data_IF_200475607559
#
_entry.id   IF_200475607559
#
_cell.length_a   1.000
_cell.length_b   1.000
_cell.length_c   1.000
_cell.angle_alpha   90.00
_cell.angle_beta   90.00
_cell.angle_gamma   90.00
#
_symmetry.space_group_name_H-M   'P 1'
#
loop_
_entity.id
_entity.type
_entity.pdbx_description
1 polymer ?
#
# COMPACT_ATOMS: atom_id res chain seq x y z
N UNK A 1 48.37 -36.29 13.68
CA UNK A 1 47.47 -35.74 12.82
C UNK A 1 46.78 -35.32 13.91
N UNK A 2 46.43 -34.00 14.52
CA UNK A 2 45.80 -33.52 15.05
C UNK A 2 44.09 -32.94 15.58
N UNK A 3 43.56 -33.71 16.58
CA UNK A 3 41.72 -33.79 16.09
C UNK A 3 41.19 -32.34 16.25
N UNK A 4 42.13 -31.49 16.52
CA UNK A 4 41.65 -30.07 16.32
C UNK A 4 41.75 -29.52 14.27
N UNK A 5 42.64 -30.09 13.70
CA UNK A 5 42.52 -30.15 12.11
C UNK A 5 41.15 -30.83 12.00
N UNK A 6 40.72 -31.63 12.21
CA UNK A 6 38.99 -32.37 11.23
C UNK A 6 38.06 -31.16 11.86
N UNK A 7 38.08 -31.05 13.31
CA UNK A 7 36.95 -29.97 13.74
C UNK A 7 36.69 -28.85 12.40
N UNK A 8 38.31 -27.87 12.46
CA UNK A 8 37.77 -27.06 11.27
C UNK A 8 37.73 -27.30 10.15
N UNK A 9 37.77 -28.33 9.55
CA UNK A 9 37.31 -29.01 8.43
C UNK A 9 35.68 -29.14 7.89
N UNK A 10 35.14 -29.20 9.10
CA UNK A 10 34.29 -30.12 9.25
C UNK A 10 32.78 -28.52 9.40
N UNK A 11 33.50 -27.59 10.27
CA UNK A 11 32.38 -26.02 10.04
C UNK A 11 32.90 -24.92 8.82
N UNK A 12 34.14 -25.55 8.39
CA UNK A 12 34.09 -24.96 6.60
C UNK A 12 33.52 -25.94 5.43
N UNK A 13 32.77 -26.83 5.77
CA UNK A 13 31.91 -27.56 4.70
C UNK A 13 30.70 -27.33 5.11
N UNK A 14 30.02 -26.79 6.11
CA UNK A 14 28.46 -26.16 6.15
C UNK A 14 28.48 -24.85 5.40
N UNK A 15 28.91 -24.94 4.36
CA UNK A 15 28.34 -23.99 3.68
C UNK A 15 27.12 -23.66 4.01
N UNK A 16 26.36 -22.92 5.19
CA UNK A 16 24.68 -22.41 5.00
C UNK A 16 24.70 -21.39 3.87
N UNK A 17 24.53 -21.73 3.23
CA UNK A 17 23.68 -21.30 1.75
C UNK A 17 22.83 -20.75 2.30
N UNK A 18 22.33 -20.24 2.93
CA UNK A 18 21.18 -18.88 3.46
C UNK A 18 20.34 -18.92 2.59
N UNK A 19 19.32 -19.65 1.89
CA UNK A 19 18.56 -19.40 1.24
C UNK A 19 18.01 -18.19 1.58
N UNK A 20 17.99 -17.04 1.10
CA UNK A 20 17.65 -15.99 1.11
C UNK A 20 16.45 -16.24 -0.05
N UNK A 21 15.02 -16.73 1.13
CA UNK A 21 13.81 -16.21 0.39
C UNK A 21 13.45 -14.89 -0.34
N UNK A 22 13.21 -15.15 -1.40
CA UNK A 22 13.19 -14.00 -2.18
C UNK A 22 11.89 -13.35 -1.44
N UNK A 23 11.36 -13.01 -0.21
CA UNK A 23 10.53 -12.60 -0.01
C UNK A 23 9.60 -10.89 -0.45
N UNK A 24 10.41 -10.58 -1.47
CA UNK A 24 10.33 -9.89 -2.46
C UNK A 24 8.76 -9.85 -3.50
N UNK A 25 8.04 -10.28 -3.25
CA UNK A 25 6.62 -10.14 -3.60
C UNK A 25 5.95 -8.79 -3.78
N UNK A 26 5.33 -8.51 -4.89
CA UNK A 26 5.05 -7.29 -5.15
C UNK A 26 3.76 -6.66 -5.03
N UNK A 27 3.38 -5.92 -4.62
CA UNK A 27 2.02 -5.42 -4.22
C UNK A 27 0.77 -5.50 -5.53
N UNK A 28 -0.13 -6.11 -5.26
CA UNK A 28 -1.21 -6.64 -6.06
C UNK A 28 -2.69 -6.08 -6.42
N UNK A 29 -3.22 -6.23 -6.99
CA UNK A 29 -4.75 -5.78 -7.19
C UNK A 29 -5.28 -6.79 -6.22
N UNK A 30 -6.22 -6.46 -5.56
CA UNK A 30 -7.18 -6.86 -3.99
C UNK A 30 -6.33 -7.52 -2.92
N UNK A 31 -5.10 -6.49 -2.46
CA UNK A 31 -4.23 -6.31 -1.24
C UNK A 31 -4.91 -5.24 -0.62
N UNK A 32 -4.49 -5.98 0.89
CA UNK A 32 -5.23 -5.09 1.39
C UNK A 32 -3.47 -4.51 2.47
N UNK A 33 -3.58 -3.12 2.35
CA UNK A 33 -2.05 -2.29 2.82
C UNK A 33 -2.42 -1.92 3.51
N UNK A 34 -1.56 -1.63 4.67
CA UNK A 34 -0.81 -0.38 5.45
C UNK A 34 0.24 0.63 4.62
N UNK A 35 -0.33 1.99 4.16
CA UNK A 35 0.81 3.05 3.18
C UNK A 35 1.59 3.99 4.99
N UNK A 36 2.55 3.60 4.80
CA UNK A 36 3.55 4.33 5.77
C UNK A 36 4.46 5.39 5.26
N UNK A 37 4.00 6.30 5.52
CA UNK A 37 4.84 7.33 5.33
C UNK A 37 6.45 7.59 5.71
N UNK A 38 7.63 8.09 4.78
CA UNK A 38 8.73 7.38 4.50
C UNK A 38 9.35 8.06 6.44
N UNK A 39 9.00 9.64 5.80
CA UNK A 39 9.81 10.48 6.82
C UNK A 39 9.46 10.92 7.91
N UNK A 40 7.67 10.72 7.99
CA UNK A 40 7.32 11.11 9.49
C UNK A 40 7.14 9.18 10.45
N UNK A 41 7.13 8.51 9.50
CA UNK A 41 6.48 7.09 10.18
C UNK A 41 5.18 6.59 11.07
N UNK A 42 4.44 7.32 10.16
CA UNK A 42 3.03 7.06 10.43
C UNK A 42 1.82 6.94 8.87
N UNK A 43 1.06 5.91 9.38
CA UNK A 43 0.32 4.88 8.45
C UNK A 43 -1.21 5.85 8.38
N UNK A 44 -0.99 5.51 6.67
CA UNK A 44 -2.48 6.41 6.07
C UNK A 44 -3.76 5.75 7.13
N UNK A 45 -4.55 6.45 7.25
CA UNK A 45 -5.45 6.34 8.21
C UNK A 45 -6.75 7.31 8.04
N UNK A 46 -8.05 6.65 8.27
CA UNK A 46 -9.39 7.26 8.20
C UNK A 46 -10.16 6.72 8.80
N UNK A 47 -11.36 7.59 9.76
CA UNK A 47 -11.98 7.15 10.51
C UNK A 47 -13.70 7.56 10.10
N UNK A 48 -14.80 7.77 11.07
CA UNK A 48 -15.86 8.28 10.94
C UNK A 48 -15.89 9.85 11.59
N UNK A 49 -14.44 10.56 11.42
CA UNK A 49 -14.80 12.05 11.57
C UNK A 49 -14.36 12.84 10.02
N UNK A 50 -15.04 13.45 10.34
CA UNK A 50 -15.43 14.68 8.76
C UNK A 50 -14.31 15.99 9.13
N UNK A 51 -13.77 16.47 8.05
CA UNK A 51 -13.41 18.08 8.33
C UNK A 51 -14.28 19.14 8.52
N UNK A 52 -14.11 19.94 9.48
CA UNK A 52 -14.84 21.08 9.95
C UNK A 52 -14.75 22.21 8.83
N UNK A 53 -13.67 21.97 7.88
CA UNK A 53 -13.52 22.93 6.90
C UNK A 53 -13.27 22.46 5.84
N UNK A 54 -12.98 23.33 4.50
CA UNK A 54 -12.56 22.26 2.99
C UNK A 54 -13.66 22.20 2.24
N UNK A 55 -13.79 21.06 2.11
CA UNK A 55 -14.75 20.12 1.78
C UNK A 55 -16.19 19.45 2.27
N UNK A 56 -15.60 19.56 3.59
CA UNK A 56 -16.84 18.46 4.81
C UNK A 56 -16.77 16.79 4.54
N UNK A 57 -15.79 16.80 3.84
CA UNK A 57 -15.92 15.13 3.52
C UNK A 57 -14.55 14.64 4.90
N UNK A 58 -14.98 13.01 4.82
CA UNK A 58 -14.45 12.51 5.56
C UNK A 58 -12.89 12.46 6.29
N UNK A 59 -12.33 12.70 7.22
CA UNK A 59 -10.70 13.08 6.95
C UNK A 59 -9.97 11.94 6.90
N UNK A 60 -8.79 12.32 5.91
CA UNK A 60 -7.42 11.16 5.91
C UNK A 60 -6.45 11.79 7.07
N UNK A 61 -5.84 11.11 7.41
CA UNK A 61 -4.89 10.98 8.81
C UNK A 61 -3.54 10.86 8.58
N UNK A 62 -2.45 10.40 9.18
CA UNK A 62 -1.54 9.84 9.78
C UNK A 62 -1.51 9.53 11.12
N UNK A 63 -1.49 7.88 11.70
CA UNK A 63 -1.47 7.61 12.94
C UNK A 63 -0.11 6.84 13.14
N UNK A 64 0.78 7.06 14.17
CA UNK A 64 1.97 6.33 14.42
C UNK A 64 1.59 4.94 15.11
N UNK A 65 0.02 4.30 15.46
CA UNK A 65 -0.29 3.39 16.21
C UNK A 65 0.00 2.08 14.76
N UNK A 66 0.78 0.96 15.10
CA UNK A 66 0.88 0.08 14.08
C UNK A 66 -0.47 -0.53 14.33
N UNK A 67 -1.27 -1.37 15.42
CA UNK A 67 -2.24 -2.35 15.48
C UNK A 67 -3.69 -1.03 15.64
N UNK A 68 -3.63 -0.84 14.06
CA UNK A 68 -4.87 0.13 13.73
C UNK A 68 -5.79 -0.69 12.58
N UNK A 69 -7.05 -1.07 12.90
CA UNK A 69 -7.70 -1.55 11.48
C UNK A 69 -8.18 -0.42 10.57
N UNK A 70 -8.41 0.83 11.09
CA UNK A 70 -8.68 1.95 10.31
C UNK A 70 -7.40 2.36 9.46
N UNK A 71 -6.06 1.75 9.42
CA UNK A 71 -5.21 1.82 8.43
C UNK A 71 -5.20 1.18 7.12
N UNK A 72 -5.74 -0.23 7.24
CA UNK A 72 -6.22 -0.70 6.02
C UNK A 72 -6.84 -0.18 4.77
N UNK A 73 -6.43 -0.42 3.75
CA UNK A 73 -6.67 -0.33 2.48
C UNK A 73 -6.49 -1.34 1.52
N UNK A 74 -7.51 -1.45 0.72
CA UNK A 74 -7.56 -1.73 -0.42
C UNK A 74 -7.11 -1.72 -1.93
N UNK A 75 -6.05 -2.37 -2.42
CA UNK A 75 -5.50 -1.33 -3.74
C UNK A 75 -6.92 -1.90 -4.71
N UNK A 76 -7.24 -1.00 -5.65
CA UNK A 76 -8.21 -1.18 -6.75
C UNK A 76 -7.26 -0.57 -7.68
N UNK A 77 -7.79 -1.24 -8.91
CA UNK A 77 -7.84 -0.20 -10.45
C UNK A 77 -8.80 0.69 -10.28
N UNK A 78 -8.19 1.71 -11.41
CA UNK A 78 -8.81 3.19 -11.73
C UNK A 78 -10.44 1.95 -12.29
N UNK A 79 -11.46 3.06 -11.75
CA UNK A 79 -12.57 2.76 -11.95
C UNK A 79 -13.09 2.26 -13.46
N UNK A 80 -14.02 0.72 -13.44
CA UNK A 80 -14.23 0.22 -15.21
C UNK A 80 -12.85 -0.13 -15.42
N UNK A 81 -11.71 -0.24 -15.36
CA UNK A 81 -10.73 -0.95 -15.54
C UNK A 81 -10.76 -2.04 -14.84
N UNK A 82 -10.71 -3.44 -16.12
CA UNK A 82 -10.62 -5.09 -15.18
C UNK A 82 -9.19 -4.67 -14.74
N UNK A 83 -9.13 -4.90 -13.89
CA UNK A 83 -7.63 -5.21 -12.90
C UNK A 83 -8.12 -7.28 -12.48
N UNK A 84 -7.12 -8.03 -12.56
CA UNK A 84 -7.31 -9.20 -11.87
C UNK A 84 -6.63 -9.42 -10.51
N UNK A 85 -7.49 -10.00 -9.66
CA UNK A 85 -7.02 -9.96 -8.46
C UNK A 85 -5.74 -10.94 -8.20
N UNK A 86 -5.03 -10.79 -7.56
CA UNK A 86 -3.10 -11.16 -7.30
C UNK A 86 -2.27 -10.37 -8.55
N UNK A 87 -2.37 -9.97 -9.69
CA UNK A 87 -1.85 -9.47 -10.63
C UNK A 87 -0.99 -7.70 -9.84
N UNK A 88 0.38 -8.10 -9.83
CA UNK A 88 1.19 -6.92 -9.64
C UNK A 88 1.12 -5.50 -10.35
N UNK A 89 1.14 -4.61 -9.24
CA UNK A 89 0.67 -3.30 -9.49
C UNK A 89 2.27 -2.52 -10.63
N UNK A 90 2.34 -2.05 -11.61
CA UNK A 90 3.23 -1.72 -12.64
C UNK A 90 3.39 -0.08 -11.50
N UNK A 91 4.34 0.35 -11.68
CA UNK A 91 4.95 1.32 -11.78
C UNK A 91 4.55 2.29 -13.18
N UNK A 92 3.49 3.51 -12.85
CA UNK A 92 2.92 4.21 -13.53
C UNK A 92 1.85 4.01 -13.68
N UNK A 93 0.80 2.41 -13.01
CA UNK A 93 -0.51 2.22 -13.36
C UNK A 93 -1.27 3.88 -12.13
N UNK A 94 -2.28 3.51 -12.82
CA UNK A 94 -3.40 4.12 -11.90
C UNK A 94 -4.38 3.66 -11.08
N UNK A 95 -4.28 3.85 -9.78
CA UNK A 95 -4.69 3.00 -8.74
C UNK A 95 -6.06 3.63 -8.18
N UNK A 96 -7.03 3.07 -7.66
CA UNK A 96 -7.14 3.70 -6.01
C UNK A 96 -7.29 2.80 -4.87
N UNK A 97 -7.24 3.67 -3.51
CA UNK A 97 -7.02 3.02 -2.30
C UNK A 97 -8.28 3.26 -2.01
N UNK A 98 -9.33 2.22 -1.79
CA UNK A 98 -10.45 2.06 -0.68
C UNK A 98 -9.97 1.85 0.70
N UNK A 99 -10.85 2.55 1.94
CA UNK A 99 -10.67 2.86 3.34
C UNK A 99 -11.50 1.39 3.31
N UNK A 100 -10.42 0.30 3.64
CA UNK A 100 -11.30 -1.29 4.77
C UNK A 100 -12.59 -0.79 5.48
N UNK A 101 -12.33 0.09 6.30
CA UNK A 101 -13.41 0.15 7.59
C UNK A 101 -14.51 0.98 6.58
N UNK A 102 -14.38 2.18 5.99
CA UNK A 102 -15.99 2.78 5.67
C UNK A 102 -16.14 2.77 4.33
N UNK A 103 -15.64 1.44 3.64
CA UNK A 103 -15.51 1.44 1.87
C UNK A 103 -15.29 2.98 0.98
N UNK A 104 -14.59 3.97 1.79
CA UNK A 104 -14.70 5.11 0.84
C UNK A 104 -13.24 5.21 0.50
N UNK A 105 -12.98 5.93 -0.72
CA UNK A 105 -11.94 6.17 -1.81
C UNK A 105 -10.70 7.17 -0.99
N UNK A 106 -9.61 6.70 -0.99
CA UNK A 106 -8.26 8.15 -1.19
C UNK A 106 -9.08 8.86 -1.85
N UNK A 107 -9.25 10.42 -1.77
CA UNK A 107 -9.41 11.25 -2.76
C UNK A 107 -8.78 12.83 -2.31
N UNK A 108 -8.58 13.55 -3.60
CA UNK A 108 -8.01 14.66 -3.25
C UNK A 108 -9.15 15.93 -4.28
N UNK A 109 -9.14 17.18 -5.00
CA UNK A 109 -9.36 18.16 -5.07
C UNK A 109 -9.60 19.27 -4.28
N UNK A 110 -9.61 20.63 -5.00
CA UNK A 110 -9.29 21.89 -5.02
C UNK A 110 -9.79 22.81 -4.08
N UNK A 111 -10.29 21.97 -2.79
CA UNK A 111 -10.19 22.58 -1.51
C UNK A 111 -8.95 22.41 -0.79
N UNK A 112 -8.64 23.39 0.12
CA UNK A 112 -7.53 23.49 0.98
C UNK A 112 -7.34 22.48 2.44
N UNK A 113 -6.57 22.31 2.79
CA UNK A 113 -6.24 21.29 4.03
C UNK A 113 -6.14 22.14 4.86
N UNK A 114 -6.71 21.33 6.08
CA UNK A 114 -7.28 21.86 7.33
C UNK A 114 -6.37 22.87 7.97
N UNK A 115 -5.05 22.76 8.09
CA UNK A 115 -4.29 22.70 8.93
C UNK A 115 -3.33 23.98 8.16
N UNK A 116 -2.78 23.37 7.49
CA UNK A 116 -1.36 23.74 6.74
C UNK A 116 -1.72 24.40 4.97
N UNK A 117 -3.26 24.36 4.80
CA UNK A 117 -3.82 25.13 3.62
C UNK A 117 -3.37 24.45 2.50
N UNK A 118 -2.64 23.43 2.62
CA UNK A 118 -2.36 23.04 1.10
C UNK A 118 -3.21 21.80 0.48
N UNK A 119 -3.13 21.76 -0.67
CA UNK A 119 -4.26 20.60 -0.76
C UNK A 119 -4.87 19.87 0.00
N UNK A 120 -6.41 20.04 0.02
CA UNK A 120 -6.99 18.78 0.62
C UNK A 120 -7.24 17.03 0.24
N UNK A 121 -6.89 16.06 1.92
CA UNK A 121 -7.20 14.67 1.11
C UNK A 121 -8.00 13.86 1.92
N UNK A 122 -8.76 13.65 1.47
CA UNK A 122 -9.74 13.26 2.07
C UNK A 122 -10.33 11.77 1.86
N UNK A 123 -11.05 10.84 2.35
CA UNK A 123 -12.17 9.96 1.93
C UNK A 123 -13.38 10.33 1.34
N UNK A 124 -13.89 9.74 -0.16
CA UNK A 124 -14.50 10.32 -0.39
C UNK A 124 -15.62 8.88 -1.07
N UNK A 125 -16.68 9.27 -1.87
CA UNK A 125 -17.46 7.79 -2.36
C UNK A 125 -18.23 7.16 -1.44
N UNK A 126 -18.84 6.06 -1.75
CA UNK A 126 -19.98 4.70 -0.90
C UNK A 126 -19.53 3.45 -1.79
N UNK A 127 -18.79 2.41 -0.64
CA UNK A 127 -19.16 1.12 -1.37
C UNK A 127 -17.50 0.84 -2.17
N UNK A 128 -16.56 1.87 -1.93
CA UNK A 128 -15.51 1.66 -3.18
C UNK A 128 -16.34 2.63 -4.14
N UNK A 129 -17.58 3.05 -4.54
CA UNK A 129 -17.23 3.64 -5.42
C UNK A 129 -17.52 5.56 -5.60
N UNK A 130 -16.84 5.94 -6.38
CA UNK A 130 -16.60 7.49 -6.44
C UNK A 130 -16.11 7.83 -8.12
N UNK A 131 -15.62 9.04 -8.05
CA UNK A 131 -15.11 9.40 -9.33
C UNK A 131 -13.81 9.57 -9.69
N UNK A 132 -13.48 10.82 -10.61
CA UNK A 132 -11.65 10.63 -10.86
C UNK A 132 -10.91 11.04 -10.08
N UNK A 133 -11.46 11.66 -9.38
CA UNK A 133 -10.84 12.43 -7.71
C UNK A 133 -10.02 11.17 -6.94
N UNK A 134 -10.74 10.17 -7.01
CA UNK A 134 -9.98 8.85 -6.18
C UNK A 134 -9.12 8.50 -7.35
N UNK A 135 -8.04 9.02 -8.50
CA UNK A 135 -6.98 8.31 -9.11
C UNK A 135 -5.88 8.80 -8.77
N UNK A 136 -5.01 7.71 -8.83
CA UNK A 136 -3.23 7.73 -8.32
C UNK A 136 -2.28 7.06 -8.63
N UNK A 137 -1.73 8.06 -9.26
CA UNK A 137 -0.66 7.11 -10.53
C UNK A 137 0.62 6.88 -9.31
N UNK A 138 0.77 5.14 -9.39
CA UNK A 138 1.84 4.91 -8.67
C UNK A 138 3.42 4.92 -9.19
N UNK A 139 4.06 6.30 -8.25
CA UNK A 139 5.36 6.61 -8.94
C UNK A 139 6.50 5.75 -8.23
N UNK A 140 7.44 4.82 -8.99
CA UNK A 140 8.14 3.91 -8.38
C UNK A 140 9.57 3.42 -9.51
N UNK A 141 10.69 3.43 -9.13
CA UNK A 141 11.68 2.79 -9.69
C UNK A 141 12.00 2.12 -10.95
N UNK A 142 11.24 0.74 -10.35
CA UNK A 142 11.57 -0.67 -10.94
C UNK A 142 10.22 -0.48 -11.95
N UNK A 143 10.00 -1.92 -12.78
CA UNK A 143 8.73 -2.70 -13.61
C UNK A 143 7.51 -2.36 -12.68
N UNK A 144 7.55 -3.20 -11.42
CA UNK A 144 6.09 -2.97 -10.31
C UNK A 144 6.68 -2.25 -9.31
N UNK A 145 5.54 -2.32 -8.38
CA UNK A 145 5.46 -2.05 -7.04
C UNK A 145 6.07 -2.95 -6.02
N UNK A 146 7.07 -3.06 -5.78
CA UNK A 146 7.87 -3.82 -4.79
C UNK A 146 7.37 -3.32 -3.40
N UNK A 147 6.95 -5.00 -2.73
CA UNK A 147 7.15 -4.37 -1.12
C UNK A 147 7.76 -3.29 0.01
N UNK A 148 7.66 -2.90 0.23
CA UNK A 148 8.50 -2.05 1.35
C UNK A 148 9.67 -1.21 0.74
N UNK A 149 9.80 -1.24 -0.82
CA UNK A 149 9.99 -0.06 -1.64
C UNK A 149 9.49 1.15 -1.48
N UNK A 150 10.35 2.34 -1.67
CA UNK A 150 9.72 3.46 -1.19
C UNK A 150 9.00 3.80 -2.88
N UNK A 151 7.94 4.42 -2.77
CA UNK A 151 6.91 4.90 -3.78
C UNK A 151 6.46 6.37 -3.45
N UNK A 152 5.98 7.18 -4.55
CA UNK A 152 4.99 8.35 -4.15
C UNK A 152 3.76 8.16 -4.95
N UNK A 153 2.55 8.61 -4.31
CA UNK A 153 1.63 8.58 -4.95
C UNK A 153 1.15 10.35 -5.48
N UNK A 154 0.97 10.16 -6.54
CA UNK A 154 0.71 11.32 -7.69
C UNK A 154 -1.21 11.69 -7.81
N UNK A 155 -1.77 12.10 -7.71
CA UNK A 155 -3.46 12.49 -7.53
C UNK A 155 -3.22 13.02 -9.38
N UNK A 156 -4.38 11.87 -9.76
CA UNK A 156 -4.07 12.45 -11.53
C UNK A 156 -4.94 13.83 -11.88
N UNK A 157 -6.03 14.17 -11.23
CA UNK A 157 -6.84 15.25 -11.45
C UNK A 157 -5.93 16.67 -11.32
N UNK A 158 -4.58 16.58 -10.21
CA UNK A 158 -4.32 18.03 -9.98
C UNK A 158 -3.08 17.77 -9.85
N UNK A 159 -2.74 16.74 -10.04
CA UNK A 159 -0.93 16.36 -10.31
C UNK A 159 -0.56 16.69 -8.79
N UNK A 160 -0.85 16.73 -7.60
CA UNK A 160 -0.27 16.94 -6.15
C UNK A 160 0.37 15.33 -6.13
N UNK A 161 1.45 15.31 -4.51
CA UNK A 161 1.86 14.21 -4.56
C UNK A 161 1.04 14.19 -2.72
N UNK A 162 1.07 12.98 -2.37
CA UNK A 162 0.59 12.28 -1.18
C UNK A 162 1.25 12.87 -0.40
N UNK A 163 1.31 13.34 0.32
CA UNK A 163 1.80 13.69 2.11
C UNK A 163 1.44 14.27 3.47
N UNK A 164 2.71 13.72 4.06
CA UNK A 164 2.79 14.18 5.47
C UNK A 164 2.75 16.07 5.47
N UNK A 165 2.14 16.42 6.18
CA UNK A 165 2.34 17.98 6.16
C UNK A 165 3.49 18.42 7.18
N UNK A 166 3.66 17.11 8.25
CA UNK A 166 4.21 17.86 9.36
C UNK A 166 3.53 18.65 10.45
N UNK A 167 2.38 18.59 10.64
CA UNK A 167 1.37 19.11 11.66
C UNK A 167 0.39 18.27 12.35
N UNK A 168 0.13 18.15 13.79
CA UNK A 168 -0.81 17.45 13.91
C UNK A 168 -2.15 18.15 14.06
N UNK A 169 -3.01 17.48 14.26
CA UNK A 169 -4.42 17.99 14.85
C UNK A 169 -4.50 17.74 16.48
N UNK A 170 -5.22 18.29 16.78
CA UNK A 170 -5.86 18.49 17.71
C UNK A 170 -6.97 17.44 18.51
N UNK A 171 -8.02 18.15 19.50
CA UNK A 171 -9.09 17.50 19.52
C UNK A 171 -10.31 17.38 18.21
N UNK A 172 -10.86 16.33 18.43
CA UNK A 172 -11.07 15.41 18.67
C UNK A 172 -10.03 14.06 18.38
N UNK A 173 -9.38 13.77 17.51
CA UNK A 173 -8.27 13.32 16.92
C UNK A 173 -6.90 13.97 17.28
N UNK A 174 -6.69 14.10 18.86
CA UNK A 174 -5.84 14.49 19.03
C UNK A 174 -4.09 13.97 18.50
N UNK A 175 -3.27 14.75 18.02
CA UNK A 175 -2.03 13.96 17.82
C UNK A 175 -1.87 13.41 16.38
N UNK A 176 -3.05 12.92 15.96
CA UNK A 176 -2.91 12.56 14.02
C UNK A 176 -2.59 13.65 13.51
N UNK A 177 -1.23 13.11 12.46
CA UNK A 177 -0.95 13.88 11.43
C UNK A 177 -1.81 14.36 10.14
N UNK A 178 -1.78 15.93 10.13
CA UNK A 178 -2.33 16.09 8.49
C UNK A 178 -1.90 15.01 7.33
N UNK A 179 -2.44 14.70 6.67
CA UNK A 179 -2.21 14.39 5.26
C UNK A 179 -2.81 15.18 4.03
N UNK A 180 -1.92 15.41 3.49
CA UNK A 180 -2.22 16.79 2.18
C UNK A 180 -1.65 16.17 0.83
N UNK A 181 -2.34 16.92 -0.16
CA UNK A 181 -1.68 17.12 -1.67
C UNK A 181 -0.43 18.32 -1.41
N UNK A 182 0.36 18.19 -2.41
CA UNK A 182 1.58 19.30 -2.41
C UNK A 182 1.78 18.93 -3.94
N UNK A 183 2.36 19.96 -4.57
CA UNK A 183 2.94 20.13 -5.70
C UNK A 183 4.48 20.04 -5.76
N UNK A 184 5.15 20.01 -4.38
CA UNK A 184 6.74 19.88 -3.98
C UNK A 184 6.92 18.55 -3.93
N UNK A 185 7.96 17.65 -4.48
CA UNK A 185 8.16 16.37 -4.57
C UNK A 185 9.74 16.41 -3.26
N UNK A 186 9.54 15.91 -1.91
CA UNK A 186 10.28 15.96 -1.32
C UNK A 186 10.05 14.75 -0.35
N UNK A 187 11.16 14.73 1.10
CA UNK A 187 10.86 13.59 1.94
C UNK A 187 9.53 12.92 2.35
N UNK A 188 8.96 13.76 3.06
CA UNK A 188 6.91 14.06 3.14
C UNK A 188 6.13 13.36 2.36
N UNK A 189 6.55 13.22 0.56
CA UNK A 189 5.65 12.32 -0.05
C UNK A 189 6.26 10.68 -0.61
N UNK A 190 7.18 10.37 0.26
CA UNK A 190 7.50 8.97 0.16
C UNK A 190 6.82 7.88 0.90
N UNK A 191 6.48 7.03 0.74
CA UNK A 191 5.88 6.40 1.00
C UNK A 191 5.95 4.25 1.20
N UNK A 192 5.51 3.66 2.03
CA UNK A 192 5.99 2.47 2.07
C UNK A 192 4.58 1.30 2.42
N UNK A 193 4.71 0.51 1.30
CA UNK A 193 3.38 -0.51 1.51
C UNK A 193 4.17 -1.71 2.51
N UNK A 194 3.52 -1.70 3.53
CA UNK A 194 3.51 -2.80 4.83
C UNK A 194 2.44 -3.34 5.23
N UNK A 195 2.70 -4.54 6.27
CA UNK A 195 1.78 -4.48 7.66
C UNK A 195 0.06 -5.54 6.65
N UNK A 196 0.66 -5.54 5.93
CA UNK A 196 -0.82 -6.08 5.00
C UNK A 196 -1.23 -7.30 4.78
N UNK A 197 -2.19 -7.98 4.03
CA UNK A 197 -2.67 -9.28 3.23
C UNK A 197 -2.49 -9.18 1.70
N UNK A 198 -1.32 -9.67 1.27
CA UNK A 198 -0.92 -9.41 -0.36
C UNK A 198 -1.73 -10.76 -1.06
N UNK A 199 -2.40 -10.56 -1.92
CA UNK A 199 -3.08 -11.58 -2.33
C UNK A 199 -1.93 -12.06 -3.37
N UNK A 200 -1.66 -13.37 -4.01
CA UNK A 200 -0.83 -14.01 -5.12
C UNK A 200 -1.48 -14.06 -6.07
N UNK A 201 -1.55 -14.03 -6.95
CA UNK A 201 -2.11 -14.83 -8.21
C UNK A 201 -2.31 -16.54 -7.71
N UNK A 202 -3.18 -16.86 -8.01
CA UNK A 202 -3.64 -18.76 -7.90
C UNK A 202 -3.15 -19.29 -9.20
N UNK A 203 -2.26 -20.22 -9.26
CA UNK A 203 -1.63 -21.02 -10.41
C UNK A 203 -2.93 -22.04 -10.78
N UNK A 204 -4.00 -21.98 -10.00
CA UNK A 204 -4.97 -23.17 -10.32
C UNK A 204 -5.71 -23.45 -11.83
N UNK A 205 -5.10 -24.40 -12.26
CA UNK A 205 -5.13 -24.89 -13.77
C UNK A 205 -6.38 -26.12 -13.72
N UNK A 206 -7.55 -26.30 -13.88
CA UNK A 206 -8.28 -27.37 -13.39
C UNK A 206 -8.46 -28.20 -14.30
N UNK A 207 -7.25 -28.49 -15.22
CA UNK A 207 -7.19 -29.50 -16.74
C UNK A 207 -5.79 -30.48 -16.49
N UNK A 208 -5.57 -30.30 -15.15
CA UNK A 208 -4.09 -31.03 -15.14
C UNK A 208 -4.10 -32.32 -14.27
N UNK A 209 -5.43 -33.13 -13.89
CA UNK A 209 -5.76 -34.00 -13.32
C UNK A 209 -6.42 -35.22 -13.81
N UNK A 210 -6.29 -35.48 -15.37
CA UNK A 210 -6.62 -36.40 -16.04
C UNK A 210 -5.68 -37.17 -16.70
N UNK A 211 -4.89 -37.90 -16.30
CA UNK A 211 -4.47 -39.29 -16.91
C UNK A 211 -2.97 -39.69 -16.15
N UNK A 212 -3.16 -40.63 -14.70
CA UNK A 212 -2.74 -42.20 -14.74
C UNK A 212 -3.91 -42.87 -14.22
N UNK A 213 -4.56 -43.46 -15.29
CA UNK A 213 -5.06 -44.83 -15.24
C UNK A 213 -4.06 -45.84 -15.45
N UNK A 214 -3.00 -46.50 -14.53
CA UNK A 214 -2.37 -47.56 -13.94
C UNK A 214 -3.70 -49.01 -13.91
N UNK A 215 -3.58 -49.77 -15.52
CA UNK A 215 -4.08 -50.88 -15.24
C UNK A 215 -3.11 -51.76 -15.43
N UNK A 216 -2.58 -52.39 -13.99
CA UNK A 216 -2.12 -53.78 -14.63
C UNK A 216 -1.99 -54.30 -12.99
N UNK A 217 -2.83 -55.37 -12.52
CA UNK A 217 -2.58 -56.56 -12.00
C UNK A 217 -3.71 -57.40 -12.00
N UNK A 218 -3.96 -58.24 -12.91
CA UNK A 218 -4.30 -59.45 -12.86
C UNK A 218 -3.81 -60.68 -13.58
#
# INVERSE_FOLDING_TARGET
>A
MNILGLVYLFLTYCGIRGVLGRFNEYVTYGSVIKLMNANYEVRLHSHDVKYGTGSGQQSVTGVELSEDINSHWVIKGESGKLCVRGEAVKCGDIIRLEHLETKKNLHSHHFSSPISGNQEVSAYGNKGEGDTGDNWIVLCHRKYWERNDHIKLKHVDTDVFLAASGRTYGRPIHGQHEIIGTSYDSSNTEWKAMEGLFVHKTDFNPKGSDHLHDASEL
#
